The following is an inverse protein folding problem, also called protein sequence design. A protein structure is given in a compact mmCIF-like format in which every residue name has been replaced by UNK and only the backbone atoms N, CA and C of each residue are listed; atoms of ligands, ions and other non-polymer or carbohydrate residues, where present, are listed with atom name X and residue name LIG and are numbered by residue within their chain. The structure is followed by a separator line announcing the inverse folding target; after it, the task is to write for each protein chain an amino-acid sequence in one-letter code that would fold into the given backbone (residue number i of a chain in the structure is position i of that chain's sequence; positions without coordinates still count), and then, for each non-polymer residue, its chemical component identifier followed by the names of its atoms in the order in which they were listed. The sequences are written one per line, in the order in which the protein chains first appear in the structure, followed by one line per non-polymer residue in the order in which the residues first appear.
data_IF_705071435968
#
_entry.id   IF_705071435968
#
_cell.length_a   1.000
_cell.length_b   1.000
_cell.length_c   1.000
_cell.angle_alpha   90.00
_cell.angle_beta   90.00
_cell.angle_gamma   90.00
#
_symmetry.space_group_name_H-M   'P 1'
#
loop_
_entity.id
_entity.type
_entity.pdbx_description
1 polymer ?
#
# COMPACT_ATOMS: atom_id res chain seq x y z
N UNK A 1 23.17 11.30 14.54
CA UNK A 1 22.05 10.45 14.57
C UNK A 1 21.11 11.93 15.37
N UNK A 2 21.52 12.58 16.38
CA UNK A 2 20.46 13.77 16.57
C UNK A 2 19.64 14.70 15.86
N UNK A 3 20.31 14.56 14.85
CA UNK A 3 19.62 15.75 14.17
C UNK A 3 18.47 15.77 13.35
N UNK A 4 17.84 14.54 13.67
CA UNK A 4 16.61 13.76 13.43
C UNK A 4 15.66 13.37 13.87
N UNK A 5 15.80 13.12 15.29
CA UNK A 5 15.36 13.29 16.62
C UNK A 5 14.03 13.14 16.63
N UNK A 6 12.97 12.57 16.48
CA UNK A 6 11.28 13.17 16.75
C UNK A 6 10.77 14.22 15.74
N UNK A 7 11.57 14.28 14.58
CA UNK A 7 10.75 15.26 13.35
C UNK A 7 9.92 14.13 12.83
N UNK A 8 8.81 14.43 12.76
CA UNK A 8 7.71 14.71 11.83
C UNK A 8 7.70 14.37 10.44
N UNK A 9 7.35 13.40 9.97
CA UNK A 9 7.20 13.60 7.95
C UNK A 9 5.70 12.84 7.79
N UNK A 10 5.17 13.00 6.65
CA UNK A 10 4.11 12.26 6.27
C UNK A 10 4.19 11.93 5.37
N UNK A 11 3.42 10.58 5.51
CA UNK A 11 3.76 9.34 4.34
C UNK A 11 2.45 9.41 3.70
N UNK A 12 2.29 9.47 2.32
CA UNK A 12 0.95 9.27 1.52
C UNK A 12 0.99 7.95 0.69
N UNK A 13 0.18 6.82 1.24
CA UNK A 13 -0.30 6.22 0.43
C UNK A 13 -1.45 5.71 -0.60
N UNK A 14 -1.19 5.64 -2.31
CA UNK A 14 -1.85 5.85 -3.11
C UNK A 14 -2.44 4.20 -3.69
N UNK A 15 -3.47 4.37 -4.38
CA UNK A 15 -3.95 3.10 -4.69
C UNK A 15 -2.88 2.37 -6.11
N UNK A 16 -1.39 2.09 -5.47
CA UNK A 16 -0.87 1.68 -6.18
C UNK A 16 0.02 0.52 -5.46
N UNK A 17 -0.31 -1.09 -6.25
CA UNK A 17 0.15 -2.20 -5.98
C UNK A 17 1.75 -2.26 -6.32
N UNK A 18 2.39 -1.59 -7.34
CA UNK A 18 3.88 -1.72 -7.30
C UNK A 18 4.38 -1.03 -6.41
N UNK A 19 5.90 -1.54 -6.10
CA UNK A 19 6.48 -0.87 -4.83
C UNK A 19 5.66 -0.83 -3.56
N UNK A 20 4.90 -1.33 -3.54
CA UNK A 20 3.61 -1.20 -2.22
C UNK A 20 4.46 -1.70 -0.61
N UNK A 21 4.36 -3.01 -1.33
CA UNK A 21 5.48 -3.61 -0.24
C UNK A 21 7.32 -3.21 0.57
N UNK A 22 7.72 -2.86 -0.57
CA UNK A 22 9.18 -2.11 -0.90
C UNK A 22 9.32 -0.97 0.38
N UNK A 23 7.58 0.05 -0.16
CA UNK A 23 7.55 1.31 -0.22
C UNK A 23 7.68 0.94 1.42
N UNK A 24 7.06 0.32 2.44
CA UNK A 24 6.67 0.01 3.97
C UNK A 24 7.58 -0.89 4.69
N UNK A 25 8.32 -1.74 4.15
CA UNK A 25 9.77 -1.68 4.46
C UNK A 25 10.83 -0.79 4.39
N UNK A 26 10.76 0.02 3.51
CA UNK A 26 11.41 1.23 3.71
C UNK A 26 11.33 2.24 4.91
N UNK A 27 10.03 2.37 4.79
CA UNK A 27 9.03 3.45 5.99
C UNK A 27 9.47 2.58 7.06
N UNK A 28 9.63 1.64 7.44
CA UNK A 28 10.04 1.44 8.53
C UNK A 28 11.52 1.59 9.16
N UNK A 29 12.07 1.30 7.97
CA UNK A 29 13.69 1.00 8.15
C UNK A 29 14.84 2.39 8.76
N UNK A 30 14.04 3.46 7.48
CA UNK A 30 14.12 5.12 8.00
C UNK A 30 13.83 5.32 9.41
N UNK A 31 12.38 5.24 9.81
CA UNK A 31 11.83 5.15 10.90
C UNK A 31 12.47 4.74 12.06
N UNK A 32 13.22 3.29 12.03
CA UNK A 32 13.81 2.56 13.34
C UNK A 32 15.45 3.57 13.47
N UNK A 33 16.04 3.50 11.47
CA UNK A 33 17.33 4.26 11.91
C UNK A 33 17.41 5.81 11.91
N UNK A 34 16.20 6.58 12.19
CA UNK A 34 16.49 8.16 12.15
C UNK A 34 15.45 8.86 13.32
N UNK A 35 14.99 7.45 13.96
CA UNK A 35 13.66 8.28 15.09
C UNK A 35 12.57 8.90 14.76
N UNK A 36 11.85 8.81 13.77
CA UNK A 36 11.02 9.44 13.04
C UNK A 36 9.87 8.91 13.45
N UNK A 37 9.08 10.52 13.70
CA UNK A 37 7.21 10.35 13.75
C UNK A 37 6.72 10.60 12.83
N UNK A 38 6.14 9.17 12.12
CA UNK A 38 5.42 9.18 10.93
C UNK A 38 4.20 8.90 10.78
N UNK A 39 2.97 10.00 10.23
CA UNK A 39 2.10 10.31 10.13
C UNK A 39 1.75 9.62 8.96
N UNK A 40 0.82 8.62 8.54
CA UNK A 40 0.53 7.85 7.16
C UNK A 40 -0.89 8.35 6.60
N UNK A 41 -0.76 8.97 5.85
CA UNK A 41 -1.54 8.93 4.71
C UNK A 41 -2.36 8.33 3.65
N UNK A 42 -3.71 7.44 3.73
CA UNK A 42 -3.73 6.53 3.08
C UNK A 42 -5.06 7.08 2.13
N UNK A 43 -4.89 6.99 -0.08
CA UNK A 43 -6.07 7.61 -0.16
C UNK A 43 -7.46 6.29 0.25
N UNK A 44 -8.23 6.17 -0.37
CA UNK A 44 -9.58 5.29 -0.50
C UNK A 44 -9.53 4.14 -0.72
N UNK A 45 -8.44 4.27 -2.37
CA UNK A 45 -8.01 3.36 -2.95
C UNK A 45 -7.01 3.22 -2.58
N UNK A 46 -6.08 3.63 -2.09
CA UNK A 46 -4.96 3.28 -1.18
C UNK A 46 -4.59 2.09 -0.24
N UNK A 47 -6.02 2.56 0.74
CA UNK A 47 -6.56 1.70 1.67
C UNK A 47 -6.86 -0.25 1.30
N UNK A 48 -7.68 0.09 0.12
CA UNK A 48 -8.29 -1.15 -0.54
C UNK A 48 -6.95 -1.62 -0.95
N UNK A 49 -6.04 -1.03 -1.61
CA UNK A 49 -4.38 -1.98 -2.17
C UNK A 49 -3.67 -2.55 -1.24
N UNK A 50 -3.65 -1.68 0.07
CA UNK A 50 -2.84 -2.03 1.72
C UNK A 50 -3.60 -3.39 2.13
N UNK A 51 -4.82 -3.57 2.04
CA UNK A 51 -5.81 -4.23 2.71
C UNK A 51 -5.14 -5.52 1.70
N UNK A 52 -5.48 -5.46 0.58
CA UNK A 52 -5.26 -6.81 -0.83
C UNK A 52 -4.06 -7.59 -0.86
N UNK A 53 -2.60 -6.64 -0.38
CA UNK A 53 -1.43 -6.35 -0.45
C UNK A 53 -0.87 -6.78 0.84
N UNK A 54 -1.48 -6.86 2.24
CA UNK A 54 -1.40 -7.39 3.44
C UNK A 54 -0.76 -6.89 4.15
N UNK A 55 -0.29 -5.29 3.68
CA UNK A 55 0.60 -4.43 4.70
C UNK A 55 -0.28 -3.36 5.25
N UNK A 56 -1.67 -3.75 5.68
CA UNK A 56 -2.31 -2.88 7.23
C UNK A 56 -1.92 -3.19 8.37
N UNK A 57 -1.05 -4.34 8.93
CA UNK A 57 -0.80 -4.66 9.77
C UNK A 57 0.87 -3.93 9.65
N UNK A 58 1.68 -4.21 9.03
CA UNK A 58 2.93 -3.45 8.77
C UNK A 58 2.95 -1.86 9.18
N UNK A 59 1.98 -1.35 8.69
CA UNK A 59 1.32 0.17 8.87
C UNK A 59 1.04 0.47 10.35
N UNK A 60 0.61 -0.35 10.78
CA UNK A 60 -0.27 -0.15 11.80
C UNK A 60 1.19 -0.24 13.18
N UNK A 61 2.21 -0.97 12.83
CA UNK A 61 3.30 -1.12 13.51
C UNK A 61 4.28 0.01 13.49
N UNK A 62 3.97 0.43 12.67
CA UNK A 62 5.10 1.78 12.12
C UNK A 62 4.36 3.00 12.78
N UNK A 63 3.15 3.10 12.43
CA UNK A 63 2.43 4.56 12.42
C UNK A 63 1.15 4.10 14.37
N UNK A 64 1.86 4.15 15.36
CA UNK A 64 1.02 3.56 16.62
C UNK A 64 0.10 4.24 16.80
N UNK A 65 -0.37 5.31 16.66
CA UNK A 65 -1.31 5.94 16.82
C UNK A 65 -1.28 7.30 17.85
N UNK A 66 -0.24 7.74 18.22
CA UNK A 66 -0.03 8.76 18.81
C UNK A 66 0.44 9.67 17.91
N UNK A 67 1.22 11.20 18.96
CA UNK A 67 0.68 12.19 17.90
C UNK A 67 2.07 12.48 17.00
N UNK A 68 1.48 12.28 15.68
CA UNK A 68 2.21 12.11 14.43
C UNK A 68 2.68 11.06 14.17
N UNK A 69 2.26 9.47 14.16
CA UNK A 69 2.13 8.20 14.37
C UNK A 69 0.48 8.12 14.16
N UNK A 70 -0.58 8.50 13.35
CA UNK A 70 -1.85 8.46 13.03
C UNK A 70 -1.80 7.59 11.78
N UNK A 71 -2.58 6.78 11.59
CA UNK A 71 -3.23 6.39 10.23
C UNK A 71 -4.49 6.96 9.90
N UNK A 72 -4.70 8.14 8.84
CA UNK A 72 -5.36 8.84 8.38
C UNK A 72 -6.20 8.53 7.34
N UNK A 73 -7.46 8.13 6.99
CA UNK A 73 -7.77 6.83 5.53
C UNK A 73 -8.52 8.24 4.92
N UNK A 74 -7.91 8.57 3.82
CA UNK A 74 -9.69 8.96 2.82
C UNK A 74 -9.36 10.61 3.27
N UNK A 75 -10.73 11.38 3.52
CA UNK A 75 -11.22 12.25 3.96
C UNK A 75 -10.72 12.85 5.17
N UNK A 76 -10.84 11.41 5.87
CA UNK A 76 -10.69 11.85 7.44
C UNK A 76 -9.36 12.53 7.58
N UNK A 77 -8.73 12.42 6.56
CA UNK A 77 -7.06 12.82 6.61
C UNK A 77 -7.05 14.02 6.11
N UNK A 78 -8.13 14.81 5.72
CA UNK A 78 -8.28 16.24 5.68
C UNK A 78 -7.90 17.58 6.64
N UNK A 79 -8.81 16.89 7.45
CA UNK A 79 -8.90 17.68 8.68
C UNK A 79 -7.31 17.68 9.64
N UNK A 80 -6.08 17.17 9.13
CA UNK A 80 -4.98 17.09 9.48
C UNK A 80 -3.74 17.83 8.34
N UNK A 81 -4.50 18.03 6.96
CA UNK A 81 -3.38 18.38 5.90
C UNK A 81 -2.55 19.81 7.16
N UNK A 82 -3.67 20.91 7.56
CA UNK A 82 -2.88 21.78 7.70
C UNK A 82 -1.57 22.33 8.63
N UNK A 83 -1.09 20.76 9.36
CA UNK A 83 -0.02 20.40 10.11
C UNK A 83 1.21 20.60 8.76
N UNK A 84 0.90 20.16 7.34
CA UNK A 84 1.58 20.42 6.27
C UNK A 84 1.79 21.91 5.87
N UNK A 85 0.56 22.88 6.02
CA UNK A 85 0.81 24.35 5.78
C UNK A 85 1.89 24.78 6.88
N UNK A 86 1.63 24.39 7.76
CA UNK A 86 1.94 24.68 9.08
C UNK A 86 3.97 24.39 9.23
N UNK A 87 4.43 23.62 8.48
CA UNK A 87 5.34 23.07 8.23
C UNK A 87 6.03 22.16 9.68
N UNK A 88 4.67 21.44 10.60
CA UNK A 88 4.36 20.51 11.57
C UNK A 88 5.61 18.91 10.41
N UNK A 89 4.97 18.87 9.42
CA UNK A 89 5.71 17.81 8.69
C UNK A 89 6.73 18.38 8.07
N UNK A 90 8.24 17.81 8.18
CA UNK A 90 9.57 18.63 7.57
C UNK A 90 9.76 17.54 6.08
N UNK A 91 8.64 16.67 5.78
CA UNK A 91 8.75 15.99 4.38
C UNK A 91 7.65 15.15 3.97
N UNK A 92 7.06 15.28 3.00
CA UNK A 92 6.06 15.00 2.02
C UNK A 92 6.49 13.97 1.25
N UNK A 93 6.00 12.07 1.43
CA UNK A 93 6.73 11.22 0.85
C UNK A 93 5.51 10.64 0.09
N UNK A 94 5.00 10.60 -0.86
CA UNK A 94 4.00 10.14 -1.43
C UNK A 94 3.84 8.61 -2.22
N UNK A 95 4.14 7.45 -1.70
CA UNK A 95 4.68 6.13 -2.29
C UNK A 95 4.43 4.90 -1.67
N UNK A 96 3.31 4.21 -2.31
CA UNK A 96 3.42 4.51 -4.35
C UNK A 96 2.46 5.91 -4.52
N UNK A 97 2.49 6.17 -5.50
CA UNK A 97 1.56 7.22 -6.56
C UNK A 97 1.35 6.79 -7.77
N UNK A 98 0.16 6.02 -7.87
CA UNK A 98 -0.60 5.93 -9.13
C UNK A 98 -0.49 7.15 -10.60
N UNK A 99 -0.28 6.53 -11.66
CA UNK A 99 -0.71 7.73 -12.29
C UNK A 99 -1.38 8.74 -12.58
N UNK A 100 -2.67 8.36 -12.01
CA UNK A 100 -3.82 9.05 -11.95
C UNK A 100 -3.74 10.05 -10.78
N UNK A 101 -2.69 9.92 -9.63
CA UNK A 101 -2.56 10.35 -8.39
C UNK A 101 -1.41 12.03 -9.44
N UNK A 102 -0.18 11.33 -10.34
CA UNK A 102 0.17 12.06 -10.49
C UNK A 102 -0.02 13.14 -11.66
N UNK A 103 -1.16 12.74 -12.76
CA UNK A 103 -2.04 13.54 -13.65
C UNK A 103 -2.49 14.64 -12.33
N UNK A 104 -3.46 14.35 -11.73
CA UNK A 104 -4.33 15.26 -10.59
C UNK A 104 -3.10 16.32 -10.12
N UNK A 105 -1.31 15.73 -9.63
CA UNK A 105 -0.43 16.97 -9.27
C UNK A 105 0.12 17.82 -9.96
N UNK A 106 0.26 17.63 -11.47
CA UNK A 106 0.83 18.06 -13.00
C UNK A 106 0.00 18.80 -13.21
N UNK A 107 -1.54 18.52 -13.18
CA UNK A 107 -2.53 19.97 -13.31
C UNK A 107 -2.91 20.52 -12.44
N UNK A 108 -2.82 20.57 -11.23
CA UNK A 108 -2.73 21.51 -9.60
C UNK A 108 -3.88 20.85 -9.34
N UNK A 109 -5.07 19.75 -9.63
CA UNK A 109 -6.33 19.31 -9.03
C UNK A 109 -6.17 18.70 -7.57
N UNK A 110 -6.23 19.32 -6.64
CA UNK A 110 -6.46 18.46 -5.50
C UNK A 110 -7.31 18.49 -4.81
N UNK A 111 -8.08 17.46 -5.00
CA UNK A 111 -9.46 16.68 -4.60
C UNK A 111 -9.55 15.19 -3.42
N UNK A 112 -8.55 14.90 -3.26
CA UNK A 112 -8.30 13.75 -2.80
C UNK A 112 -6.76 14.21 -1.46
N UNK A 113 -6.67 13.16 -0.39
CA UNK A 113 -5.74 13.47 0.03
C UNK A 113 -4.38 13.27 0.01
N UNK A 114 -3.90 12.46 -1.46
CA UNK A 114 -2.34 12.77 -1.78
C UNK A 114 -2.23 14.31 -2.82
N UNK A 115 -3.05 14.55 -3.46
CA UNK A 115 -3.09 15.77 -4.03
C UNK A 115 -3.59 17.06 -3.14
N UNK A 116 -4.13 16.84 -2.49
CA UNK A 116 -4.23 18.18 -1.07
C UNK A 116 -3.09 18.34 -0.33
N UNK A 117 -2.46 17.06 0.07
CA UNK A 117 -1.11 17.02 0.76
C UNK A 117 0.11 17.81 -0.38
N UNK A 118 -0.22 17.26 -1.54
CA UNK A 118 1.14 17.89 -2.30
C UNK A 118 0.41 19.33 -2.42
N UNK A 119 -0.42 19.70 -3.15
CA UNK A 119 -0.50 21.44 -3.35
C UNK A 119 -0.50 21.60 -2.03
N UNK A 120 -0.85 21.52 -0.50
CA UNK A 120 -0.15 22.14 0.94
C UNK A 120 1.46 22.27 0.78
N UNK A 121 1.74 21.40 0.54
CA UNK A 121 3.71 20.75 0.32
C UNK A 121 4.06 22.13 -0.38
N UNK A 122 4.12 21.71 -1.78
CA UNK A 122 4.57 22.84 -2.44
C UNK A 122 4.01 24.63 -1.95
N UNK A 123 2.65 25.03 -1.88
CA UNK A 123 2.48 26.56 -1.03
C UNK A 123 3.03 26.68 0.26
N UNK A 124 4.12 25.52 1.00
CA UNK A 124 4.63 26.03 1.80
C UNK A 124 6.16 25.77 1.96
N UNK A 125 6.29 25.39 0.83
CA UNK A 125 7.94 24.71 0.42
C UNK A 125 8.51 23.43 1.12
N UNK A 126 7.46 22.46 1.49
CA UNK A 126 8.27 21.70 2.47
C UNK A 126 8.51 20.45 1.11
N UNK A 127 9.74 20.41 1.41
CA UNK A 127 10.57 19.03 0.06
C UNK A 127 9.23 17.62 0.19
N UNK A 128 9.28 17.05 -1.14
CA UNK A 128 8.25 16.25 -1.46
C UNK A 128 8.97 15.19 -1.97
N UNK A 129 9.23 14.29 -1.65
CA UNK A 129 9.32 13.08 -2.61
C UNK A 129 8.12 11.70 -3.21
N UNK A 130 8.59 11.55 -4.54
CA UNK A 130 7.02 11.05 -5.31
C UNK A 130 7.89 9.77 -5.72
N UNK A 131 7.07 8.62 -5.66
CA UNK A 131 7.71 7.19 -5.76
C UNK A 131 6.47 6.55 -6.98
N UNK A 132 6.44 7.16 -8.56
CA UNK A 132 5.50 6.68 -9.26
C UNK A 132 5.39 5.54 -10.03
N UNK A 133 3.96 4.98 -9.66
CA UNK A 133 4.32 3.03 -10.43
C UNK A 133 4.15 3.02 -11.31
N UNK A 134 4.70 3.68 -12.54
CA UNK A 134 4.73 3.48 -13.69
C UNK A 134 5.86 4.06 -14.59
N UNK A 135 6.75 3.97 -13.61
CA UNK A 135 7.70 4.08 -14.26
C UNK A 135 8.54 2.38 -14.93
N UNK A 136 9.29 2.29 -16.11
CA UNK A 136 9.78 1.38 -16.67
C UNK A 136 11.27 0.94 -15.67
N UNK A 137 11.86 0.00 -15.87
CA UNK A 137 13.11 -0.60 -15.48
C UNK A 137 14.27 -0.10 -16.31
N UNK A 138 14.90 -0.21 -16.85
CA UNK A 138 16.04 -0.23 -17.71
C UNK A 138 15.81 -0.85 -18.94
N UNK A 139 14.84 -2.06 -18.62
CA UNK A 139 14.99 -3.25 -20.41
C UNK A 139 13.54 -2.37 -20.54
N UNK A 140 12.84 -1.22 -20.41
CA UNK A 140 11.82 -0.66 -20.55
C UNK A 140 10.37 -1.12 -20.07
N UNK A 141 10.01 -2.27 -19.12
CA UNK A 141 9.48 -3.33 -18.62
C UNK A 141 8.85 -2.37 -17.21
N UNK A 142 7.42 -2.46 -16.97
CA UNK A 142 6.56 -2.24 -15.57
C UNK A 142 7.06 -3.11 -14.74
N UNK A 143 7.47 -3.43 -13.74
CA UNK A 143 7.78 -4.60 -12.86
C UNK A 143 6.77 -4.29 -11.34
N UNK A 144 5.64 -5.09 -11.18
CA UNK A 144 4.51 -5.01 -10.61
C UNK A 144 4.38 -6.15 -9.74
N UNK A 145 4.17 -6.15 -8.62
CA UNK A 145 4.02 -7.52 -7.42
C UNK A 145 2.40 -7.96 -7.37
N UNK A 146 2.05 -8.88 -7.97
CA UNK A 146 0.32 -9.14 -8.03
C UNK A 146 0.27 -9.43 -6.69
N UNK A 147 -1.23 -9.51 -6.48
CA UNK A 147 -1.57 -9.91 -5.15
C UNK A 147 -1.67 -11.66 -5.00
N UNK A 148 -2.45 -11.86 -4.30
CA UNK A 148 -2.55 -13.29 -4.37
C UNK A 148 -3.81 -13.42 -5.30
N UNK A 149 -3.15 -14.77 -5.95
CA UNK A 149 -4.52 -15.31 -7.26
C UNK A 149 -3.86 -16.82 -7.02
N UNK A 150 -4.45 -17.55 -7.93
CA UNK A 150 -4.90 -19.34 -8.00
C UNK A 150 -4.13 -19.49 -9.63
N UNK A 151 -2.62 -20.12 -9.82
CA UNK A 151 -2.48 -20.66 -10.84
C UNK A 151 -3.49 -21.32 -11.37
N UNK A 152 -4.21 -21.06 -12.19
CA UNK A 152 -5.02 -21.83 -12.89
C UNK A 152 -4.75 -23.37 -13.64
N UNK A 153 -3.54 -23.41 -13.91
CA UNK A 153 -3.07 -24.55 -14.64
C UNK A 153 -2.50 -25.36 -14.01
N UNK A 154 -2.25 -24.76 -12.70
CA UNK A 154 -1.41 -25.80 -11.39
C UNK A 154 -2.67 -26.52 -10.82
N UNK A 155 -3.69 -25.77 -10.33
CA UNK A 155 -4.93 -25.93 -9.54
C UNK A 155 -5.51 -27.08 -10.84
N UNK A 156 -6.25 -26.64 -11.66
CA UNK A 156 -6.95 -27.52 -12.76
C UNK A 156 -6.67 -29.06 -12.76
N UNK A 157 -5.38 -29.13 -13.25
CA UNK A 157 -4.36 -30.76 -13.04
C UNK A 157 -4.54 -31.31 -11.69
N UNK A 158 -5.07 -31.10 -10.55
CA UNK A 158 -5.28 -31.54 -8.96
C UNK A 158 -6.80 -32.17 -8.71
N UNK A 159 -6.92 -32.96 -8.82
CA UNK A 159 -8.16 -33.56 -8.57
C UNK A 159 -8.66 -33.23 -6.94
N UNK A 160 -8.58 -32.25 -6.61
CA UNK A 160 -9.17 -31.92 -5.11
C UNK A 160 -10.40 -31.72 -4.88
N UNK A 161 -10.79 -33.07 -3.73
CA UNK A 161 -12.27 -33.37 -3.29
C UNK A 161 -12.61 -32.07 -2.57
N UNK A 162 -11.86 -32.02 -1.61
CA UNK A 162 -11.64 -30.12 -0.86
C UNK A 162 -10.97 -29.73 -0.94
N UNK A 163 -11.18 -28.54 -0.68
CA UNK A 163 -9.63 -27.13 -0.96
C UNK A 163 -9.46 -26.53 0.53
N UNK A 164 -8.42 -27.25 0.56
CA UNK A 164 -7.81 -26.59 2.49
C UNK A 164 -7.46 -25.07 1.91
N UNK A 165 -6.90 -24.46 0.56
CA UNK A 165 -7.13 -23.04 1.11
C UNK A 165 -8.52 -22.15 0.59
N UNK A 166 -9.16 -22.81 0.70
CA UNK A 166 -10.65 -22.24 0.58
C UNK A 166 -11.38 -22.10 2.25
N UNK A 167 -11.22 -23.43 2.20
CA UNK A 167 -11.14 -23.36 4.22
C UNK A 167 -10.86 -22.71 4.76
N UNK A 168 -9.56 -22.73 4.93
CA UNK A 168 -8.35 -21.73 5.75
C UNK A 168 -8.97 -20.22 5.94
N UNK A 169 -9.47 -19.33 4.63
CA UNK A 169 -9.57 -18.40 4.20
C UNK A 169 -10.40 -17.40 5.22
N UNK A 170 -9.85 -16.81 6.31
CA UNK A 170 -10.85 -15.79 7.57
C UNK A 170 -12.09 -14.93 6.70
N UNK A 171 -11.69 -14.48 5.60
CA UNK A 171 -12.32 -13.80 5.01
C UNK A 171 -13.57 -14.20 4.25
N UNK A 172 -13.46 -15.76 3.63
CA UNK A 172 -14.05 -16.03 2.09
C UNK A 172 -13.98 -15.64 1.18
N UNK A 173 -12.62 -15.29 1.18
CA UNK A 173 -12.34 -14.56 -0.47
C UNK A 173 -12.00 -15.67 -1.79
N UNK A 174 -11.85 -16.76 -1.09
CA UNK A 174 -11.60 -18.01 -2.00
C UNK A 174 -12.67 -17.97 -2.28
N UNK A 175 -13.17 -18.35 -3.71
CA UNK A 175 -14.80 -18.81 -3.99
C UNK A 175 -15.10 -19.84 -5.52
N UNK A 176 -15.58 -20.92 -5.48
CA UNK A 176 -16.13 -21.38 -6.76
C UNK A 176 -16.68 -20.65 -8.17
N UNK A 177 -16.03 -20.62 -9.07
CA UNK A 177 -17.08 -19.76 -10.29
C UNK A 177 -16.45 -20.37 -11.05
N UNK A 178 -17.78 -21.24 -11.90
CA UNK A 178 -18.08 -21.79 -13.14
C UNK A 178 -17.27 -22.97 -13.01
N UNK A 179 -17.39 -23.51 -11.70
CA UNK A 179 -16.01 -24.65 -11.52
C UNK A 179 -14.65 -24.97 -10.94
N UNK A 180 -14.39 -23.34 -11.37
CA UNK A 180 -12.69 -22.79 -11.21
C UNK A 180 -12.73 -22.21 -9.79
N UNK A 181 -11.92 -22.29 -8.82
CA UNK A 181 -11.00 -21.73 -7.40
C UNK A 181 -10.87 -20.16 -8.13
N UNK A 182 -10.93 -19.19 -7.34
CA UNK A 182 -10.78 -17.71 -7.47
C UNK A 182 -11.10 -16.96 -6.49
N UNK A 183 -9.41 -15.88 -6.25
CA UNK A 183 -9.77 -15.01 -5.02
C UNK A 183 -10.32 -13.46 -5.03
N UNK A 184 -11.38 -13.42 -4.50
CA UNK A 184 -12.38 -12.38 -4.57
C UNK A 184 -11.30 -11.06 -3.74
N UNK A 185 -10.66 -10.42 -4.54
CA UNK A 185 -10.22 -9.05 -4.37
C UNK A 185 -10.31 -8.27 -3.28
N UNK A 186 -12.03 -8.12 -3.33
CA UNK A 186 -12.87 -7.30 -2.63
C UNK A 186 -12.82 -7.57 -1.22
N UNK A 187 -12.55 -8.90 -0.85
CA UNK A 187 -12.47 -9.82 0.24
C UNK A 187 -11.03 -9.78 1.00
N UNK A 188 -10.33 -10.30 0.04
CA UNK A 188 -9.04 -10.40 0.22
C UNK A 188 -7.96 -9.73 1.36
N UNK A 189 -7.51 -10.24 2.45
CA UNK A 189 -6.49 -9.26 3.00
C UNK A 189 -5.38 -9.64 3.31
N UNK A 190 -4.64 -10.10 1.98
CA UNK A 190 -3.63 -11.02 2.18
C UNK A 190 -2.84 -11.20 3.00
N UNK A 191 -3.30 -12.03 3.67
CA UNK A 191 -3.17 -12.87 5.08
C UNK A 191 -2.01 -14.03 4.15
N UNK A 192 -1.74 -14.60 3.55
CA UNK A 192 -1.54 -15.41 2.72
C UNK A 192 -1.49 -17.07 3.37
N UNK A 193 -2.13 -17.45 4.34
CA UNK A 193 -3.24 -19.03 4.92
C UNK A 193 -3.20 -19.67 3.27
N UNK A 194 -3.75 -19.43 2.76
CA UNK A 194 -4.00 -19.90 1.52
C UNK A 194 -2.73 -20.29 0.26
N UNK A 195 -1.67 -19.49 0.60
CA UNK A 195 -0.59 -19.47 -0.34
C UNK A 195 0.04 -21.20 0.98
N UNK A 196 0.08 -21.21 2.21
CA UNK A 196 0.90 -22.14 2.93
C UNK A 196 -0.03 -23.63 3.00
N UNK A 197 -1.40 -23.42 3.06
CA UNK A 197 -1.95 -24.31 3.19
C UNK A 197 -2.41 -24.89 1.76
N UNK A 198 -2.16 -24.62 0.51
CA UNK A 198 -2.00 -25.32 -0.65
C UNK A 198 -0.95 -26.11 -0.94
N UNK A 199 -1.18 -27.58 -0.60
CA UNK A 199 -0.43 -28.53 -1.01
C UNK A 199 0.47 -28.67 -2.35
N UNK A 200 -0.26 -28.44 -2.80
CA UNK A 200 -0.07 -28.19 -4.51
C UNK A 200 0.92 -27.01 -4.73
N UNK A 201 0.94 -25.93 -4.14
CA UNK A 201 1.45 -24.46 -4.52
C UNK A 201 0.96 -23.86 -5.43
N UNK A 202 -0.59 -24.24 -6.02
CA UNK A 202 -1.13 -23.32 -6.64
C UNK A 202 -1.76 -22.05 -6.75
N UNK A 203 -1.91 -21.63 -5.34
CA UNK A 203 -2.00 -20.25 -4.51
C UNK A 203 -0.70 -19.57 -4.65
N UNK A 204 -0.40 -18.28 -5.43
CA UNK A 204 0.72 -17.80 -5.78
C UNK A 204 0.52 -16.30 -5.02
N UNK A 205 1.15 -15.50 -4.23
CA UNK A 205 1.52 -14.28 -3.89
C UNK A 205 2.43 -13.51 -4.02
N UNK A 206 2.58 -12.04 -4.15
CA UNK A 206 3.58 -11.11 -5.06
C UNK A 206 4.30 -11.44 -5.82
N UNK A 207 4.02 -12.17 -6.33
CA UNK A 207 4.86 -12.80 -7.38
C UNK A 207 5.45 -11.47 -8.87
N UNK A 208 6.80 -11.08 -8.51
CA UNK A 208 7.02 -10.05 -9.51
C UNK A 208 6.41 -10.49 -10.86
N UNK A 209 5.57 -9.93 -11.98
CA UNK A 209 5.49 -9.47 -13.78
C UNK A 209 6.09 -8.63 -14.23
#
# INVERSE_FOLDING_TARGET
MEKFMGIAIAWCITGGGAYLRSSIDVMQRIKALLDLKITVFITRWGFEVARIFGVLPKINAIASGKYYEEILVGDYGIYYIGRMNMKRYRLLVIAPATANTIAKMAHGIADNIASALYSQAIKSGVPTVILPTDIPNNEGFIETETPCYIDREVCLKMDCGKCLAEDICPVKAIKRVDGVLRIDLSRCIGCEKCLYSCPYKAVKCWGKR
#
